data_IF_856165586376
#
_entry.id   IF_856165586376
#
_cell.length_a   1.000
_cell.length_b   1.000
_cell.length_c   1.000
_cell.angle_alpha   90.00
_cell.angle_beta   90.00
_cell.angle_gamma   90.00
#
_symmetry.space_group_name_H-M   'P 1'
#
loop_
_entity.id
_entity.type
_entity.pdbx_description
1 polymer ?
#
# COMPACT_ATOMS: atom_id res chain seq x y z
N UNK A 1 -15.47 4.82 -12.98
CA UNK A 1 -15.32 5.36 -11.62
C UNK A 1 -14.48 6.21 -11.76
N UNK A 2 -14.63 7.44 -11.27
CA UNK A 2 -14.06 8.86 -10.77
C UNK A 2 -13.22 8.24 -8.95
N UNK A 3 -12.22 7.92 -8.93
CA UNK A 3 -11.76 8.22 -7.65
C UNK A 3 -11.44 9.82 -7.52
N UNK A 4 -11.74 10.08 -6.66
CA UNK A 4 -11.04 11.68 -6.18
C UNK A 4 -9.87 12.10 -6.99
N UNK A 5 -9.55 13.06 -7.81
CA UNK A 5 -8.35 13.50 -8.09
C UNK A 5 -7.00 13.92 -6.86
N UNK A 6 -7.57 14.18 -5.33
CA UNK A 6 -6.98 14.25 -4.29
C UNK A 6 -6.65 12.83 -4.02
N UNK A 7 -7.24 11.92 -3.39
CA UNK A 7 -6.85 10.53 -3.53
C UNK A 7 -5.61 10.04 -4.14
N UNK A 8 -6.02 10.30 -5.31
CA UNK A 8 -5.29 9.86 -6.80
C UNK A 8 -4.15 10.06 -6.73
N UNK A 9 -3.96 11.73 -6.18
CA UNK A 9 -2.13 12.30 -5.70
C UNK A 9 -1.48 11.92 -4.67
N UNK A 10 -2.62 11.76 -3.35
CA UNK A 10 -2.34 10.81 -2.04
C UNK A 10 -1.82 9.95 -2.61
N UNK A 11 -2.02 8.60 -2.79
CA UNK A 11 -1.55 7.24 -3.16
C UNK A 11 -0.45 7.57 -3.90
N UNK A 12 -0.33 8.43 -4.95
CA UNK A 12 1.07 8.77 -5.69
C UNK A 12 1.95 9.04 -4.83
N UNK A 13 1.69 10.40 -4.28
CA UNK A 13 3.06 10.19 -3.15
C UNK A 13 3.29 9.25 -1.93
N UNK A 14 2.50 8.73 -1.18
CA UNK A 14 2.78 7.58 -0.05
C UNK A 14 3.74 6.49 -1.10
N UNK A 15 3.62 6.73 -1.94
CA UNK A 15 4.46 5.48 -3.11
C UNK A 15 5.51 5.76 -3.39
N UNK A 16 5.65 7.14 -3.58
CA UNK A 16 7.24 7.52 -3.99
C UNK A 16 7.96 7.97 -2.91
N UNK A 17 7.39 8.72 -1.42
CA UNK A 17 7.98 9.42 -0.56
C UNK A 17 7.43 8.48 0.76
N UNK A 18 6.72 7.55 0.56
CA UNK A 18 6.41 6.76 1.97
C UNK A 18 7.24 4.84 1.73
N UNK A 19 6.26 3.92 0.56
CA UNK A 19 6.68 2.97 0.66
C UNK A 19 8.42 2.68 0.17
N UNK A 20 8.61 3.53 -0.70
CA UNK A 20 9.99 3.00 -1.35
C UNK A 20 11.16 3.76 -0.40
N UNK A 21 11.15 5.03 0.19
CA UNK A 21 11.83 5.41 0.72
C UNK A 21 11.80 4.58 2.28
N UNK A 22 11.18 3.66 3.18
CA UNK A 22 11.07 3.08 4.09
C UNK A 22 11.58 1.56 3.65
N UNK A 23 11.07 1.68 2.28
CA UNK A 23 11.75 0.03 1.68
C UNK A 23 13.55 0.06 2.13
N UNK A 24 13.92 1.18 1.38
CA UNK A 24 15.39 1.61 1.62
C UNK A 24 16.18 1.56 3.26
N UNK A 25 15.29 2.17 3.90
CA UNK A 25 16.01 2.79 4.89
C UNK A 25 15.93 0.74 5.82
N UNK A 26 14.81 0.43 5.89
CA UNK A 26 14.70 -1.24 6.33
C UNK A 26 15.91 -2.12 5.50
N UNK A 27 15.93 -1.94 4.14
CA UNK A 27 16.58 -2.78 3.19
C UNK A 27 18.08 -2.91 3.99
N UNK A 28 18.82 -1.22 4.35
CA UNK A 28 19.66 -0.96 4.52
C UNK A 28 20.52 -1.52 6.02
N UNK A 29 19.36 -1.06 6.91
CA UNK A 29 19.54 -1.25 8.17
C UNK A 29 19.32 -3.00 8.64
N UNK A 30 18.33 -3.94 7.44
CA UNK A 30 17.72 -4.74 8.24
C UNK A 30 17.52 -5.58 7.13
N UNK A 31 18.18 -5.82 6.04
CA UNK A 31 18.34 -6.42 4.83
C UNK A 31 16.48 -7.24 4.73
N UNK A 32 17.44 -7.94 3.88
CA UNK A 32 15.85 -9.06 3.96
C UNK A 32 14.99 -9.52 5.64
N UNK A 33 15.12 -8.94 6.10
CA UNK A 33 14.74 -8.92 7.60
C UNK A 33 13.16 -7.61 7.69
N UNK A 34 13.65 -6.50 6.53
CA UNK A 34 13.06 -5.90 6.27
C UNK A 34 11.52 -6.67 5.52
N UNK A 35 11.54 -7.21 4.50
CA UNK A 35 10.70 -7.75 4.16
C UNK A 35 9.36 -8.59 5.02
N UNK A 36 10.23 -9.72 6.00
CA UNK A 36 9.55 -10.44 7.27
C UNK A 36 8.53 -9.30 8.09
N UNK A 37 8.91 -8.29 8.65
CA UNK A 37 8.68 -6.76 9.13
C UNK A 37 7.27 -6.54 8.18
N UNK A 38 7.31 -6.41 6.81
CA UNK A 38 6.32 -5.66 5.94
C UNK A 38 5.37 -6.56 5.80
N UNK A 39 5.46 -7.91 6.19
CA UNK A 39 4.65 -8.73 5.68
C UNK A 39 3.85 -9.05 6.88
N UNK A 40 4.45 -9.03 8.10
CA UNK A 40 3.84 -8.79 9.66
C UNK A 40 2.78 -7.88 10.08
N UNK A 41 3.51 -6.70 9.48
CA UNK A 41 2.41 -5.22 9.77
C UNK A 41 1.12 -5.28 8.05
N UNK A 42 1.58 -5.48 7.31
CA UNK A 42 0.75 -5.51 5.96
C UNK A 42 -0.90 -6.27 6.11
N UNK A 43 -0.25 -7.75 6.35
CA UNK A 43 -1.34 -8.37 6.96
C UNK A 43 -2.60 -7.77 7.71
N UNK A 44 -2.37 -7.55 8.95
CA UNK A 44 -2.94 -7.03 9.51
C UNK A 44 -3.36 -5.62 8.66
N UNK A 45 -2.86 -4.96 8.75
CA UNK A 45 -3.20 -3.62 7.99
C UNK A 45 -3.84 -3.93 6.79
N UNK A 46 -3.68 -4.38 5.59
CA UNK A 46 -4.46 -4.93 4.55
C UNK A 46 -5.97 -5.20 4.68
N UNK A 47 -6.24 -5.86 5.88
CA UNK A 47 -7.25 -6.78 6.46
C UNK A 47 -8.42 -5.22 6.65
N UNK A 48 -7.47 -5.23 7.60
CA UNK A 48 -8.43 -3.84 7.98
C UNK A 48 -8.67 -2.36 6.82
N UNK A 49 -7.99 -2.38 5.93
CA UNK A 49 -7.77 -1.31 5.22
C UNK A 49 -8.79 -1.69 3.98
N UNK A 50 -9.17 -3.02 3.71
CA UNK A 50 -10.03 -3.85 2.68
C UNK A 50 -11.58 -3.91 3.57
N UNK A 51 -11.46 -3.86 4.75
CA UNK A 51 -13.02 -4.00 5.48
C UNK A 51 -13.42 -2.69 5.28
N UNK A 52 -12.36 -1.30 5.48
CA UNK A 52 -12.83 -0.15 5.64
C UNK A 52 -13.14 0.35 4.27
N UNK A 53 -12.71 -0.20 3.39
CA UNK A 53 -12.87 0.27 1.85
C UNK A 53 -14.29 -0.24 1.35
N UNK A 54 -14.82 -1.50 1.86
CA UNK A 54 -15.60 -2.24 1.53
C UNK A 54 -16.95 -1.96 1.81
N UNK A 55 -16.46 -0.97 3.46
CA UNK A 55 -17.88 -0.27 3.22
C UNK A 55 -17.70 0.74 3.54
N UNK A 56 -17.11 1.35 2.89
CA UNK A 56 -16.93 3.33 2.35
C UNK A 56 -16.95 4.08 3.22
N UNK A 57 -16.07 3.31 4.22
CA UNK A 57 -16.06 4.36 5.51
C UNK A 57 -14.91 5.24 5.12
N UNK A 58 -14.62 6.81 5.53
CA UNK A 58 -13.27 7.57 5.34
C UNK A 58 -12.20 7.28 5.35
N UNK A 59 -11.61 7.21 4.83
CA UNK A 59 -11.62 8.24 3.42
C UNK A 59 -12.09 7.76 2.08
N UNK A 60 -12.48 6.24 2.15
CA UNK A 60 -13.21 5.12 1.29
C UNK A 60 -14.75 5.67 0.84
N UNK A 61 -15.31 6.55 1.16
CA UNK A 61 -16.47 6.96 0.95
C UNK A 61 -17.09 6.87 -0.55
N UNK A 62 -16.02 6.89 -1.61
CA UNK A 62 -16.22 6.67 -2.85
C UNK A 62 -16.28 5.16 -3.12
N UNK A 63 -15.97 4.46 -2.36
CA UNK A 63 -16.24 2.94 -2.51
C UNK A 63 -18.49 2.48 -2.49
N UNK A 64 -18.66 3.64 -1.51
CA UNK A 64 -20.21 3.30 -0.96
C UNK A 64 -21.12 3.05 -2.19
N UNK A 65 -21.45 1.40 -1.88
CA UNK A 65 -22.41 1.00 -2.88
C UNK A 65 -21.54 0.46 -3.83
N UNK A 66 -20.45 0.17 -3.69
CA UNK A 66 -19.89 -0.17 -5.23
C UNK A 66 -19.92 -2.31 -5.13
N UNK A 67 -19.93 -2.89 -6.14
CA UNK A 67 -19.90 -3.90 -5.88
C UNK A 67 -18.44 -4.78 -5.19
N UNK A 68 -18.32 -5.65 -4.30
CA UNK A 68 -17.16 -5.87 -3.45
C UNK A 68 -16.25 -6.70 -4.52
N UNK A 69 -16.35 -7.07 -6.06
CA UNK A 69 -15.68 -7.42 -6.27
C UNK A 69 -14.77 -6.41 -7.20
N UNK A 70 -15.22 -5.44 -7.34
CA UNK A 70 -14.43 -4.00 -7.64
C UNK A 70 -13.55 -2.80 -6.84
N UNK A 71 -14.47 -3.29 -5.21
CA UNK A 71 -13.21 -2.89 -4.26
C UNK A 71 -12.04 -3.99 -4.36
N UNK A 72 -12.07 -5.43 -4.23
CA UNK A 72 -11.07 -6.17 -4.64
C UNK A 72 -10.37 -6.03 -5.17
N UNK A 73 -10.66 -5.38 -6.66
CA UNK A 73 -9.83 -5.30 -7.86
C UNK A 73 -8.87 -3.87 -7.52
N UNK A 74 -9.23 -3.28 -7.13
CA UNK A 74 -8.59 -1.67 -6.88
C UNK A 74 -7.71 -2.10 -5.64
N UNK A 75 -7.98 -2.33 -4.09
CA UNK A 75 -7.55 -2.92 -3.09
C UNK A 75 -6.00 -4.04 -3.32
N UNK A 76 -6.38 -4.88 -4.43
CA UNK A 76 -5.66 -5.62 -4.56
C UNK A 76 -4.65 -5.10 -5.82
N UNK A 77 -4.50 -3.85 -6.44
CA UNK A 77 -3.98 -3.44 -7.44
C UNK A 77 -2.72 -2.31 -6.80
N UNK A 78 -3.44 -1.79 -5.53
CA UNK A 78 -3.25 -0.56 -4.45
C UNK A 78 -1.61 -1.82 -3.64
N UNK A 79 -2.06 -2.61 -2.99
CA UNK A 79 -1.36 -3.50 -2.81
C UNK A 79 -0.32 -4.12 -3.35
N UNK A 80 -0.65 -4.54 -4.62
CA UNK A 80 0.43 -4.74 -5.68
C UNK A 80 1.27 -3.82 -5.35
N UNK A 81 1.36 -2.46 -5.98
CA UNK A 81 2.09 -1.06 -6.19
C UNK A 81 2.47 -0.99 -4.79
N UNK A 82 2.35 -0.75 -3.81
CA UNK A 82 2.34 -0.63 -2.48
C UNK A 82 4.06 -1.63 -2.04
N UNK A 83 3.40 -2.95 -2.52
CA UNK A 83 4.40 -4.15 -2.11
C UNK A 83 5.69 -3.92 -3.15
N UNK A 84 5.35 -3.54 -4.21
CA UNK A 84 6.45 -3.43 -5.40
C UNK A 84 7.31 -2.37 -5.44
N UNK A 85 6.82 -1.30 -4.65
CA UNK A 85 7.39 0.00 -4.19
C UNK A 85 8.42 -0.29 -2.88
N UNK A 86 7.84 -0.77 -2.04
CA UNK A 86 8.49 -1.56 -0.38
C UNK A 86 9.86 -2.35 -1.23
N UNK A 87 9.60 -2.99 -1.62
CA UNK A 87 10.60 -4.36 -2.39
C UNK A 87 11.93 -3.46 -3.28
N UNK A 88 11.48 -2.35 -4.25
CA UNK A 88 12.36 -1.90 -4.78
C UNK A 88 13.28 -1.00 -3.81
N UNK A 89 12.91 -0.35 -2.60
CA UNK A 89 13.41 0.15 -1.97
C UNK A 89 14.03 -0.97 -1.18
N UNK A 90 13.84 -1.64 -0.79
CA UNK A 90 14.41 -3.04 0.15
C UNK A 90 15.99 -3.28 -0.63
N UNK A 91 15.65 -3.30 -2.39
CA UNK A 91 16.54 -3.87 -2.94
C UNK A 91 17.67 -3.07 -3.01
N UNK A 92 17.14 -1.74 -3.37
CA UNK A 92 18.31 -0.27 -3.53
C UNK A 92 18.59 -0.35 -2.34
N UNK A 93 18.41 -0.44 -0.49
CA UNK A 93 18.99 -0.20 0.32
C UNK A 93 20.22 -1.23 0.90
N UNK A 94 19.97 -2.56 0.28
CA UNK A 94 20.59 -3.62 0.42
C UNK A 94 22.16 -3.76 -0.67
N UNK A 95 22.27 -2.90 -1.76
CA UNK A 95 23.19 -2.61 -2.60
C UNK A 95 24.01 -1.32 -2.39
N UNK A 96 23.76 -0.60 -0.64
CA UNK A 96 24.56 0.16 -0.55
C UNK A 96 25.22 -0.38 0.74
#
# INVERSE_FOLDING_TARGET
MEIPLKHAKIGLLERWIGYLPVGFVGGYFLGLKALLMYLVVLLPAGLLEFYLMSRGTRPWSFFRAKARGTVAKIFLLEAYNASSYFMLGVGLGMLL
#
